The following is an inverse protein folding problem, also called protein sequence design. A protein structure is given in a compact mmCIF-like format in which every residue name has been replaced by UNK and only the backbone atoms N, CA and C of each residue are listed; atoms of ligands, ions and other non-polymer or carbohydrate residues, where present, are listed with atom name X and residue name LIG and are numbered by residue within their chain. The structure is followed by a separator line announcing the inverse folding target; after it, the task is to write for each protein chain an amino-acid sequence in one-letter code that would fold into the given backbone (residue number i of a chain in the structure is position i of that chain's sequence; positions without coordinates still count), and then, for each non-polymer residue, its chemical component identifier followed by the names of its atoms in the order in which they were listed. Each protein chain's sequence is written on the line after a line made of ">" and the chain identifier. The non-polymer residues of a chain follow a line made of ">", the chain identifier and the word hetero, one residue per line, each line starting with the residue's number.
data_IF_066923545757
#
_entry.id   IF_066923545757
#
_cell.length_a   1.000
_cell.length_b   1.000
_cell.length_c   1.000
_cell.angle_alpha   90.00
_cell.angle_beta   90.00
_cell.angle_gamma   90.00
#
_symmetry.space_group_name_H-M   'P 1'
#
loop_
_entity.id
_entity.type
_entity.pdbx_description
1 polymer ?
2 non-polymer ?
3 non-polymer ?
4 non-polymer ?
5 non-polymer ?
6 water ?
#
# COMPACT_ATOMS: atom_id res chain seq x y z
N UNK A 5 -12.08 -24.39 -0.15
CA UNK A 5 -10.70 -24.92 -0.28
C UNK A 5 -9.97 -24.84 1.07
N UNK A 6 -10.04 -23.69 1.75
CA UNK A 6 -9.16 -23.39 2.91
C UNK A 6 -9.64 -24.14 4.16
N UNK A 7 -8.71 -24.66 4.95
CA UNK A 7 -9.01 -25.48 6.16
C UNK A 7 -9.63 -24.61 7.27
N UNK A 8 -10.41 -25.24 8.15
CA UNK A 8 -10.87 -24.60 9.40
C UNK A 8 -9.70 -23.91 10.12
N UNK A 9 -8.58 -24.60 10.27
CA UNK A 9 -7.43 -24.12 11.05
C UNK A 9 -6.92 -22.81 10.41
N UNK A 10 -6.91 -22.75 9.08
CA UNK A 10 -6.49 -21.53 8.32
C UNK A 10 -7.49 -20.39 8.47
N UNK A 11 -8.78 -20.64 8.23
CA UNK A 11 -9.81 -19.58 8.30
C UNK A 11 -9.90 -19.08 9.74
N UNK A 12 -9.80 -19.97 10.73
CA UNK A 12 -9.86 -19.57 12.15
C UNK A 12 -8.58 -18.76 12.48
N UNK A 13 -7.42 -19.10 11.90
CA UNK A 13 -6.16 -18.37 12.15
C UNK A 13 -6.37 -16.94 11.60
N UNK A 14 -7.01 -16.81 10.43
CA UNK A 14 -7.14 -15.47 9.80
C UNK A 14 -8.15 -14.69 10.62
N UNK A 15 -9.30 -15.29 10.96
CA UNK A 15 -10.35 -14.57 11.77
C UNK A 15 -9.76 -14.15 13.10
N UNK A 16 -8.95 -15.00 13.73
CA UNK A 16 -8.33 -14.72 15.05
C UNK A 16 -7.22 -13.68 14.94
N UNK A 17 -6.68 -13.42 13.73
CA UNK A 17 -5.53 -12.50 13.52
C UNK A 17 -6.05 -11.06 13.48
N UNK A 18 -7.36 -10.88 13.30
CA UNK A 18 -7.95 -9.52 13.13
C UNK A 18 -8.53 -9.05 14.45
N UNK A 19 -7.99 -7.99 15.03
CA UNK A 19 -8.52 -7.38 16.28
C UNK A 19 -9.82 -6.64 16.02
N UNK A 20 -10.75 -6.75 16.96
CA UNK A 20 -12.01 -5.99 16.93
C UNK A 20 -11.99 -4.99 18.10
N UNK A 21 -12.20 -3.71 17.84
CA UNK A 21 -12.08 -2.65 18.89
C UNK A 21 -13.47 -2.07 19.17
N UNK A 22 -14.01 -2.29 20.37
CA UNK A 22 -15.33 -1.76 20.74
C UNK A 22 -15.18 -0.24 20.93
N UNK A 23 -16.14 0.48 20.40
CA UNK A 23 -16.37 1.92 20.68
C UNK A 23 -15.27 2.70 19.96
N UNK A 24 -14.84 2.19 18.80
CA UNK A 24 -14.06 2.94 17.78
C UNK A 24 -14.79 2.87 16.43
N UNK A 25 -14.91 3.97 15.66
CA UNK A 25 -14.41 5.30 16.05
C UNK A 25 -15.26 6.10 17.07
N UNK A 26 -16.45 5.59 17.41
CA UNK A 26 -17.45 6.25 18.28
C UNK A 26 -18.13 5.19 19.13
N UNK A 27 -18.82 5.56 20.23
CA UNK A 27 -19.59 4.56 20.99
C UNK A 27 -20.49 3.74 20.05
N UNK A 28 -20.58 2.42 20.28
CA UNK A 28 -21.55 1.52 19.61
C UNK A 28 -21.07 0.98 18.29
N UNK A 29 -19.79 1.17 17.97
CA UNK A 29 -19.15 0.61 16.74
C UNK A 29 -18.11 -0.41 17.19
N UNK A 30 -18.13 -1.56 16.53
CA UNK A 30 -17.11 -2.61 16.72
C UNK A 30 -16.25 -2.63 15.46
N UNK A 31 -15.07 -2.03 15.55
CA UNK A 31 -14.20 -1.80 14.38
C UNK A 31 -13.38 -3.09 14.14
N UNK A 32 -13.36 -3.57 12.92
CA UNK A 32 -12.52 -4.71 12.48
C UNK A 32 -11.18 -4.14 11.98
N UNK A 33 -10.10 -4.42 12.72
CA UNK A 33 -8.76 -3.83 12.47
C UNK A 33 -7.86 -4.84 11.75
N UNK A 34 -7.64 -4.63 10.47
CA UNK A 34 -6.77 -5.51 9.66
C UNK A 34 -5.27 -5.27 9.98
N UNK A 35 -4.88 -4.23 10.72
CA UNK A 35 -3.43 -4.02 11.02
C UNK A 35 -2.83 -5.13 11.87
N UNK A 36 -3.60 -5.87 12.67
CA UNK A 36 -3.05 -6.98 13.48
C UNK A 36 -2.72 -8.14 12.54
N UNK A 37 -3.46 -8.30 11.45
CA UNK A 37 -3.19 -9.35 10.48
C UNK A 37 -1.92 -8.99 9.76
N UNK A 38 -1.76 -7.70 9.38
CA UNK A 38 -0.56 -7.26 8.60
C UNK A 38 0.69 -7.53 9.42
N UNK A 39 0.65 -7.29 10.74
CA UNK A 39 1.81 -7.44 11.67
C UNK A 39 2.23 -8.93 11.81
N UNK A 40 1.35 -9.86 11.50
CA UNK A 40 1.62 -11.32 11.67
C UNK A 40 2.00 -11.89 10.31
N UNK A 41 3.29 -12.19 10.08
CA UNK A 41 3.71 -12.63 8.75
C UNK A 41 3.02 -13.91 8.29
N UNK A 42 2.60 -14.79 9.20
CA UNK A 42 1.86 -16.01 8.79
C UNK A 42 0.47 -15.65 8.28
N UNK A 43 -0.23 -14.78 8.99
CA UNK A 43 -1.58 -14.38 8.62
C UNK A 43 -1.52 -13.58 7.30
N UNK A 44 -0.61 -12.63 7.21
CA UNK A 44 -0.52 -11.76 6.01
C UNK A 44 -0.21 -12.60 4.75
N UNK A 45 0.81 -13.45 4.81
CA UNK A 45 1.19 -14.31 3.66
C UNK A 45 0.04 -15.25 3.30
N UNK A 46 -0.61 -15.88 4.29
CA UNK A 46 -1.71 -16.82 3.99
C UNK A 46 -2.82 -16.08 3.25
N UNK A 47 -3.16 -14.88 3.70
CA UNK A 47 -4.25 -14.11 3.08
C UNK A 47 -3.93 -13.80 1.62
N UNK A 48 -2.71 -13.37 1.30
CA UNK A 48 -2.32 -13.04 -0.09
C UNK A 48 -2.34 -14.32 -0.94
N UNK A 49 -1.78 -15.41 -0.40
CA UNK A 49 -1.67 -16.70 -1.17
C UNK A 49 -3.08 -17.19 -1.50
N UNK A 50 -4.03 -17.09 -0.58
CA UNK A 50 -5.42 -17.57 -0.83
C UNK A 50 -6.10 -16.71 -1.90
N UNK A 51 -5.89 -15.39 -1.92
CA UNK A 51 -6.53 -14.55 -2.94
C UNK A 51 -5.94 -14.89 -4.30
N UNK A 52 -4.63 -15.01 -4.38
CA UNK A 52 -3.91 -15.34 -5.63
C UNK A 52 -4.44 -16.69 -6.16
N UNK A 53 -4.48 -17.69 -5.30
CA UNK A 53 -4.96 -19.04 -5.68
C UNK A 53 -6.36 -18.94 -6.31
N UNK A 54 -7.27 -18.18 -5.70
CA UNK A 54 -8.64 -18.01 -6.28
C UNK A 54 -8.57 -17.56 -7.74
N UNK A 55 -7.61 -16.73 -8.15
CA UNK A 55 -7.68 -16.05 -9.48
C UNK A 55 -6.60 -16.54 -10.44
N UNK A 56 -5.77 -17.53 -10.05
CA UNK A 56 -4.62 -17.97 -10.89
C UNK A 56 -5.13 -18.34 -12.30
N UNK A 57 -6.36 -18.80 -12.47
CA UNK A 57 -6.84 -19.21 -13.82
C UNK A 57 -7.89 -18.28 -14.43
N UNK A 58 -8.14 -17.08 -13.89
CA UNK A 58 -9.26 -16.20 -14.34
C UNK A 58 -8.86 -15.30 -15.52
N UNK A 59 -7.62 -15.31 -15.98
CA UNK A 59 -7.18 -14.46 -17.09
C UNK A 59 -7.10 -13.00 -16.68
N UNK A 60 -6.78 -12.74 -15.42
CA UNK A 60 -6.62 -11.34 -14.94
C UNK A 60 -5.42 -10.70 -15.67
N UNK A 61 -5.57 -9.46 -16.14
CA UNK A 61 -4.46 -8.74 -16.82
C UNK A 61 -4.01 -7.54 -15.94
N UNK A 62 -4.80 -7.20 -14.93
CA UNK A 62 -4.53 -5.98 -14.12
C UNK A 62 -5.23 -6.15 -12.79
N UNK A 63 -4.60 -5.69 -11.71
CA UNK A 63 -5.26 -5.60 -10.37
C UNK A 63 -5.40 -4.13 -10.03
N UNK A 64 -6.58 -3.74 -9.57
CA UNK A 64 -6.87 -2.36 -9.07
C UNK A 64 -7.11 -2.47 -7.58
N UNK A 65 -6.38 -1.64 -6.81
CA UNK A 65 -6.56 -1.55 -5.36
C UNK A 65 -6.88 -0.14 -4.91
N UNK A 66 -7.77 -0.04 -3.93
CA UNK A 66 -8.31 1.24 -3.41
C UNK A 66 -7.40 1.83 -2.34
N UNK A 67 -7.22 3.14 -2.39
CA UNK A 67 -6.38 3.78 -1.36
C UNK A 67 -7.09 3.71 0.00
N UNK A 68 -6.35 3.46 1.09
CA UNK A 68 -4.95 3.11 1.16
C UNK A 68 -4.78 1.66 1.65
N UNK A 69 -5.70 1.15 2.49
CA UNK A 69 -5.59 -0.25 3.00
C UNK A 69 -5.69 -1.22 1.84
N UNK A 70 -6.48 -0.92 0.81
CA UNK A 70 -6.57 -1.84 -0.33
C UNK A 70 -5.26 -2.02 -1.06
N UNK A 71 -4.35 -1.04 -1.03
CA UNK A 71 -3.00 -1.16 -1.64
C UNK A 71 -2.25 -2.36 -1.03
N UNK A 72 -2.46 -2.60 0.27
CA UNK A 72 -1.67 -3.57 1.05
C UNK A 72 -2.09 -4.99 0.63
N UNK A 73 -3.24 -5.15 0.02
CA UNK A 73 -3.73 -6.49 -0.42
C UNK A 73 -3.72 -6.56 -1.95
N UNK A 74 -4.07 -5.49 -2.65
CA UNK A 74 -4.09 -5.55 -4.12
C UNK A 74 -2.70 -5.62 -4.69
N UNK A 75 -1.71 -4.95 -4.14
CA UNK A 75 -0.38 -4.92 -4.81
C UNK A 75 0.29 -6.29 -4.70
N UNK A 76 0.32 -6.96 -3.51
CA UNK A 76 0.82 -8.34 -3.42
C UNK A 76 0.06 -9.34 -4.30
N UNK A 77 -1.25 -9.19 -4.43
CA UNK A 77 -2.06 -10.03 -5.35
C UNK A 77 -1.64 -9.79 -6.79
N UNK A 78 -1.39 -8.54 -7.22
CA UNK A 78 -0.87 -8.29 -8.58
C UNK A 78 0.42 -9.08 -8.81
N UNK A 79 1.36 -8.96 -7.90
CA UNK A 79 2.67 -9.63 -8.04
C UNK A 79 2.45 -11.14 -8.06
N UNK A 80 1.56 -11.66 -7.24
CA UNK A 80 1.33 -13.13 -7.28
C UNK A 80 0.72 -13.60 -8.58
N UNK A 81 -0.08 -12.80 -9.27
CA UNK A 81 -0.78 -13.14 -10.54
C UNK A 81 0.10 -12.81 -11.76
N UNK A 82 1.22 -12.15 -11.54
CA UNK A 82 2.18 -11.74 -12.59
C UNK A 82 1.64 -10.62 -13.44
N UNK A 83 0.92 -9.67 -12.84
CA UNK A 83 0.28 -8.56 -13.60
C UNK A 83 0.59 -7.21 -12.92
N UNK A 84 0.32 -6.17 -13.68
CA UNK A 84 0.41 -4.75 -13.29
C UNK A 84 -0.56 -4.44 -12.18
N UNK A 85 -0.17 -3.52 -11.30
CA UNK A 85 -1.02 -2.98 -10.23
C UNK A 85 -1.39 -1.54 -10.60
N UNK A 86 -2.66 -1.21 -10.49
CA UNK A 86 -3.15 0.18 -10.73
C UNK A 86 -3.84 0.66 -9.47
N UNK A 87 -3.38 1.78 -8.86
CA UNK A 87 -4.11 2.35 -7.72
C UNK A 87 -5.29 3.21 -8.16
N UNK A 88 -6.37 3.14 -7.40
CA UNK A 88 -7.42 4.21 -7.43
C UNK A 88 -7.22 5.04 -6.16
N UNK A 89 -7.18 6.36 -6.31
CA UNK A 89 -6.69 7.24 -5.25
C UNK A 89 -7.69 8.34 -4.91
N UNK A 90 -7.52 8.87 -3.72
CA UNK A 90 -8.23 10.09 -3.28
C UNK A 90 -7.82 11.21 -4.22
N UNK A 91 -8.68 12.24 -4.39
CA UNK A 91 -8.45 13.27 -5.37
C UNK A 91 -7.19 14.11 -5.20
N UNK A 92 -6.58 14.44 -6.33
CA UNK A 92 -5.39 15.30 -6.42
C UNK A 92 -4.05 14.57 -6.25
N UNK A 93 -4.03 13.24 -5.96
CA UNK A 93 -2.82 12.47 -5.60
C UNK A 93 -2.18 11.83 -6.83
N UNK A 94 -2.92 11.56 -7.88
CA UNK A 94 -2.35 11.02 -9.14
C UNK A 94 -1.89 12.19 -9.99
N UNK A 95 -0.65 12.15 -10.53
CA UNK A 95 -0.11 13.28 -11.28
C UNK A 95 -0.48 13.44 -12.77
N UNK A 96 -1.01 12.40 -13.41
CA UNK A 96 -1.30 12.46 -14.86
C UNK A 96 -2.81 12.55 -15.06
N UNK A 97 -3.26 12.49 -16.30
CA UNK A 97 -4.68 12.70 -16.58
C UNK A 97 -5.51 11.62 -15.87
N UNK A 98 -6.56 12.06 -15.20
CA UNK A 98 -7.45 11.16 -14.47
C UNK A 98 -8.92 11.27 -14.94
N UNK A 99 -9.73 10.30 -14.52
CA UNK A 99 -11.20 10.44 -14.38
C UNK A 99 -11.58 10.13 -12.95
N UNK A 100 -12.77 10.56 -12.57
CA UNK A 100 -13.23 10.60 -11.17
C UNK A 100 -14.60 9.97 -11.04
N UNK A 101 -14.85 9.32 -9.92
CA UNK A 101 -16.18 8.81 -9.53
C UNK A 101 -16.49 9.24 -8.11
N UNK A 102 -17.74 9.60 -7.86
CA UNK A 102 -18.20 10.01 -6.50
C UNK A 102 -18.94 8.87 -5.82
N UNK A 103 -18.78 8.72 -4.51
CA UNK A 103 -19.43 7.64 -3.73
C UNK A 103 -19.83 8.22 -2.37
N UNK A 104 -20.79 7.57 -1.75
CA UNK A 104 -21.27 8.02 -0.43
C UNK A 104 -20.30 7.58 0.65
N UNK A 105 -20.09 8.47 1.61
CA UNK A 105 -19.47 8.21 2.93
C UNK A 105 -20.62 8.11 3.96
N UNK A 106 -20.27 7.75 5.18
CA UNK A 106 -21.21 7.84 6.31
C UNK A 106 -21.69 9.30 6.39
N UNK A 107 -20.80 10.25 6.17
CA UNK A 107 -21.10 11.69 6.28
C UNK A 107 -20.67 12.36 4.98
N UNK A 108 -21.64 12.65 4.11
CA UNK A 108 -21.32 13.29 2.83
C UNK A 108 -20.76 12.31 1.82
N UNK A 109 -19.97 12.80 0.88
CA UNK A 109 -19.46 12.04 -0.30
C UNK A 109 -17.99 12.34 -0.53
N UNK A 110 -17.37 11.53 -1.38
CA UNK A 110 -15.95 11.71 -1.76
C UNK A 110 -15.75 11.15 -3.14
N UNK A 111 -14.52 11.31 -3.65
CA UNK A 111 -14.15 10.94 -5.03
C UNK A 111 -13.01 9.93 -4.99
N UNK A 112 -13.02 9.04 -5.96
CA UNK A 112 -11.85 8.23 -6.34
C UNK A 112 -11.47 8.56 -7.79
N UNK A 113 -10.18 8.60 -8.03
CA UNK A 113 -9.58 8.82 -9.35
C UNK A 113 -8.74 7.63 -9.82
N UNK A 114 -8.62 7.54 -11.14
CA UNK A 114 -7.73 6.57 -11.82
C UNK A 114 -7.03 7.31 -12.95
N UNK A 115 -5.78 6.93 -13.24
CA UNK A 115 -5.09 7.36 -14.49
C UNK A 115 -5.85 6.81 -15.71
N UNK A 116 -6.14 7.68 -16.67
CA UNK A 116 -6.90 7.32 -17.90
C UNK A 116 -6.09 6.32 -18.72
N UNK A 117 -4.76 6.30 -18.64
CA UNK A 117 -3.97 5.37 -19.49
C UNK A 117 -3.73 4.02 -18.79
N UNK A 118 -4.29 3.78 -17.60
CA UNK A 118 -3.92 2.58 -16.80
C UNK A 118 -4.72 1.35 -17.26
N UNK A 119 -5.93 1.52 -17.82
CA UNK A 119 -6.84 0.42 -18.26
C UNK A 119 -7.18 0.66 -19.73
N UNK A 120 -7.21 -0.40 -20.54
CA UNK A 120 -7.69 -0.24 -21.93
C UNK A 120 -8.58 -1.39 -22.33
N UNK A 121 -9.32 -1.27 -23.46
CA UNK A 121 -10.07 -2.42 -23.97
C UNK A 121 -9.18 -3.66 -24.05
N UNK A 122 -9.76 -4.79 -23.64
CA UNK A 122 -9.13 -6.11 -23.59
C UNK A 122 -8.53 -6.39 -22.23
N UNK A 123 -8.42 -5.39 -21.34
CA UNK A 123 -8.02 -5.69 -19.93
C UNK A 123 -9.16 -6.41 -19.21
N UNK A 124 -8.81 -7.41 -18.44
CA UNK A 124 -9.68 -8.06 -17.45
C UNK A 124 -9.13 -7.74 -16.05
N UNK A 125 -9.93 -7.09 -15.22
CA UNK A 125 -9.43 -6.48 -13.96
C UNK A 125 -9.99 -7.23 -12.76
N UNK A 126 -9.14 -7.41 -11.74
CA UNK A 126 -9.62 -7.81 -10.41
C UNK A 126 -9.51 -6.58 -9.51
N UNK A 127 -10.57 -6.27 -8.78
CA UNK A 127 -10.51 -5.20 -7.75
C UNK A 127 -10.25 -5.89 -6.42
N UNK A 128 -9.31 -5.37 -5.65
CA UNK A 128 -8.98 -5.89 -4.31
C UNK A 128 -9.10 -4.76 -3.30
N UNK A 129 -9.73 -5.07 -2.17
CA UNK A 129 -9.78 -4.09 -1.06
C UNK A 129 -9.75 -4.86 0.24
N UNK A 130 -9.50 -4.15 1.33
CA UNK A 130 -9.36 -4.83 2.64
C UNK A 130 -10.71 -5.38 3.08
N UNK A 131 -11.76 -4.58 2.98
CA UNK A 131 -13.02 -4.86 3.70
C UNK A 131 -14.20 -4.43 2.81
N UNK A 132 -15.21 -5.28 2.67
CA UNK A 132 -16.49 -4.95 1.98
C UNK A 132 -17.51 -4.52 3.05
N UNK A 133 -17.87 -3.24 3.09
CA UNK A 133 -18.92 -2.70 3.97
C UNK A 133 -20.07 -2.28 3.06
N UNK A 134 -20.31 -1.00 2.77
CA UNK A 134 -21.42 -0.64 1.83
C UNK A 134 -21.11 -1.10 0.40
N UNK A 135 -19.84 -1.21 0.05
CA UNK A 135 -19.41 -1.43 -1.33
C UNK A 135 -19.46 -0.15 -2.16
N UNK A 136 -19.72 1.01 -1.56
CA UNK A 136 -19.67 2.31 -2.27
C UNK A 136 -18.37 2.52 -3.07
N UNK A 137 -17.21 2.39 -2.43
CA UNK A 137 -15.93 2.57 -3.14
C UNK A 137 -15.79 1.55 -4.28
N UNK A 138 -16.28 0.33 -4.13
CA UNK A 138 -16.08 -0.71 -5.19
C UNK A 138 -16.99 -0.36 -6.38
N UNK A 139 -18.20 0.12 -6.13
CA UNK A 139 -19.14 0.48 -7.23
C UNK A 139 -18.48 1.60 -8.02
N UNK A 140 -17.90 2.58 -7.31
CA UNK A 140 -17.20 3.72 -7.95
C UNK A 140 -16.03 3.19 -8.78
N UNK A 141 -15.29 2.20 -8.26
CA UNK A 141 -14.04 1.73 -8.90
C UNK A 141 -14.44 0.99 -10.19
N UNK A 142 -15.44 0.13 -10.08
CA UNK A 142 -16.03 -0.59 -11.26
C UNK A 142 -16.42 0.42 -12.35
N UNK A 143 -17.01 1.55 -11.97
CA UNK A 143 -17.42 2.57 -12.97
C UNK A 143 -16.20 3.22 -13.63
N UNK A 144 -15.13 3.48 -12.88
CA UNK A 144 -13.88 4.00 -13.45
C UNK A 144 -13.31 3.01 -14.46
N UNK A 145 -13.26 1.73 -14.10
CA UNK A 145 -12.64 0.70 -14.97
C UNK A 145 -13.45 0.62 -16.28
N UNK A 146 -14.77 0.58 -16.16
CA UNK A 146 -15.64 0.38 -17.33
C UNK A 146 -15.59 1.60 -18.24
N UNK A 147 -15.46 2.82 -17.70
CA UNK A 147 -15.36 4.05 -18.52
C UNK A 147 -14.09 4.01 -19.38
N UNK A 148 -13.08 3.26 -18.96
CA UNK A 148 -11.81 3.15 -19.73
C UNK A 148 -11.86 1.91 -20.66
N UNK A 149 -12.95 1.17 -20.67
CA UNK A 149 -13.11 0.03 -21.59
C UNK A 149 -12.62 -1.28 -21.00
N UNK A 150 -12.19 -1.31 -19.74
CA UNK A 150 -11.80 -2.53 -19.07
C UNK A 150 -13.00 -3.39 -18.74
N UNK A 151 -12.78 -4.68 -18.64
CA UNK A 151 -13.79 -5.65 -18.19
C UNK A 151 -13.50 -5.92 -16.72
N UNK A 152 -14.52 -5.92 -15.89
CA UNK A 152 -14.41 -6.35 -14.47
C UNK A 152 -15.67 -7.07 -14.04
N UNK A 153 -15.46 -8.24 -13.44
CA UNK A 153 -16.50 -9.15 -12.92
C UNK A 153 -16.16 -9.69 -11.54
N UNK A 154 -15.05 -9.25 -10.92
CA UNK A 154 -14.47 -9.88 -9.72
C UNK A 154 -13.96 -8.81 -8.76
N UNK A 155 -14.32 -8.97 -7.50
CA UNK A 155 -13.75 -8.20 -6.38
C UNK A 155 -13.42 -9.15 -5.23
N UNK A 156 -12.28 -8.92 -4.63
CA UNK A 156 -11.72 -9.78 -3.56
C UNK A 156 -11.38 -8.92 -2.35
N UNK A 157 -11.67 -9.47 -1.17
CA UNK A 157 -11.60 -8.77 0.12
C UNK A 157 -11.02 -9.70 1.16
N UNK A 158 -10.36 -9.14 2.14
CA UNK A 158 -10.02 -9.89 3.36
C UNK A 158 -11.29 -10.12 4.18
N UNK A 159 -12.01 -9.04 4.46
CA UNK A 159 -13.17 -9.05 5.41
C UNK A 159 -14.46 -8.76 4.63
N UNK A 160 -15.52 -9.46 5.01
CA UNK A 160 -16.87 -9.19 4.47
C UNK A 160 -17.81 -8.90 5.64
N UNK A 161 -18.30 -7.67 5.74
CA UNK A 161 -19.30 -7.30 6.78
C UNK A 161 -20.65 -7.65 6.20
N UNK A 162 -21.05 -8.91 6.32
CA UNK A 162 -22.14 -9.47 5.52
C UNK A 162 -23.51 -8.88 5.94
N UNK A 163 -23.62 -8.23 7.07
CA UNK A 163 -24.94 -7.62 7.48
C UNK A 163 -25.18 -6.33 6.68
N UNK A 164 -24.17 -5.78 5.99
CA UNK A 164 -24.27 -4.45 5.32
C UNK A 164 -24.73 -4.58 3.87
N UNK A 165 -24.88 -5.79 3.34
CA UNK A 165 -25.50 -6.01 2.03
C UNK A 165 -24.63 -5.57 0.84
N UNK A 166 -23.33 -5.34 1.04
CA UNK A 166 -22.41 -4.97 -0.05
C UNK A 166 -22.36 -6.00 -1.17
N UNK A 167 -22.36 -7.29 -0.83
CA UNK A 167 -22.22 -8.37 -1.84
C UNK A 167 -23.37 -8.34 -2.87
N UNK A 168 -24.61 -8.22 -2.44
CA UNK A 168 -25.80 -8.26 -3.34
C UNK A 168 -25.82 -6.96 -4.16
N UNK A 169 -25.43 -5.84 -3.57
CA UNK A 169 -25.24 -4.54 -4.27
C UNK A 169 -24.25 -4.73 -5.43
N UNK A 170 -23.12 -5.38 -5.19
CA UNK A 170 -22.10 -5.62 -6.25
C UNK A 170 -22.59 -6.64 -7.28
N UNK A 171 -23.30 -7.70 -6.85
CA UNK A 171 -23.87 -8.71 -7.78
C UNK A 171 -24.73 -7.99 -8.84
N UNK A 172 -25.42 -6.93 -8.45
CA UNK A 172 -26.34 -6.22 -9.37
C UNK A 172 -25.56 -5.40 -10.40
N UNK A 173 -24.28 -5.10 -10.10
CA UNK A 173 -23.36 -4.42 -11.07
C UNK A 173 -22.50 -5.47 -11.81
N UNK A 174 -22.79 -6.76 -11.69
CA UNK A 174 -22.09 -7.83 -12.42
C UNK A 174 -20.80 -8.26 -11.73
N UNK A 175 -20.67 -7.99 -10.43
CA UNK A 175 -19.42 -8.31 -9.68
C UNK A 175 -19.67 -9.47 -8.74
N UNK A 176 -18.87 -10.52 -8.87
CA UNK A 176 -18.75 -11.61 -7.91
C UNK A 176 -17.68 -11.26 -6.87
N UNK A 177 -18.05 -11.33 -5.59
CA UNK A 177 -17.11 -11.10 -4.44
C UNK A 177 -16.55 -12.39 -3.88
N UNK A 178 -15.26 -12.41 -3.58
CA UNK A 178 -14.58 -13.46 -2.80
C UNK A 178 -13.98 -12.82 -1.54
N UNK A 179 -14.27 -13.36 -0.37
CA UNK A 179 -13.85 -12.82 0.95
C UNK A 179 -13.35 -13.95 1.83
N UNK A 180 -12.32 -13.69 2.63
CA UNK A 180 -11.69 -14.70 3.47
C UNK A 180 -12.38 -14.76 4.83
N UNK A 181 -12.72 -13.63 5.42
CA UNK A 181 -13.22 -13.51 6.82
C UNK A 181 -14.59 -12.81 6.79
N UNK A 182 -15.70 -13.55 7.01
CA UNK A 182 -17.00 -12.95 7.31
C UNK A 182 -17.13 -12.51 8.77
N UNK A 183 -17.64 -11.31 8.97
CA UNK A 183 -17.94 -10.83 10.34
C UNK A 183 -19.35 -10.31 10.38
N UNK A 184 -20.13 -10.60 11.44
CA UNK A 184 -21.42 -9.94 11.60
C UNK A 184 -21.28 -8.52 12.15
N UNK A 185 -22.38 -7.77 12.17
CA UNK A 185 -22.47 -6.47 12.86
C UNK A 185 -22.48 -5.30 11.88
N UNK A 186 -23.05 -4.17 12.31
CA UNK A 186 -23.24 -2.95 11.49
C UNK A 186 -23.55 -1.76 12.39
N UNK B 4 22.99 -8.19 -6.16
CA UNK B 4 23.35 -7.33 -4.97
C UNK B 4 23.24 -5.85 -5.34
N UNK B 5 23.61 -5.44 -6.57
CA UNK B 5 23.01 -4.22 -7.19
C UNK B 5 22.45 -4.53 -8.58
N UNK B 6 21.49 -3.70 -8.97
CA UNK B 6 20.96 -3.66 -10.34
C UNK B 6 22.12 -3.57 -11.33
N UNK B 7 22.04 -4.33 -12.41
CA UNK B 7 22.87 -4.15 -13.62
C UNK B 7 22.52 -2.85 -14.31
N UNK B 8 23.36 -2.38 -15.23
CA UNK B 8 23.03 -1.21 -16.07
C UNK B 8 21.69 -1.45 -16.77
N UNK B 9 21.46 -2.66 -17.29
CA UNK B 9 20.23 -2.97 -18.04
C UNK B 9 19.03 -2.83 -17.09
N UNK B 10 19.19 -3.31 -15.87
CA UNK B 10 18.10 -3.22 -14.84
C UNK B 10 17.88 -1.77 -14.42
N UNK B 11 18.96 -1.02 -14.17
CA UNK B 11 18.82 0.41 -13.77
C UNK B 11 18.16 1.19 -14.91
N UNK B 12 18.59 1.00 -16.16
CA UNK B 12 17.97 1.67 -17.32
C UNK B 12 16.48 1.33 -17.34
N UNK B 13 16.12 0.05 -17.18
CA UNK B 13 14.71 -0.41 -17.32
C UNK B 13 13.85 0.24 -16.23
N UNK B 14 14.36 0.28 -15.02
CA UNK B 14 13.61 0.89 -13.88
C UNK B 14 13.49 2.40 -14.11
N UNK B 15 14.58 3.07 -14.50
CA UNK B 15 14.56 4.53 -14.67
C UNK B 15 13.59 4.85 -15.81
N UNK B 16 13.61 4.05 -16.88
CA UNK B 16 12.73 4.32 -18.06
C UNK B 16 11.26 4.02 -17.77
N UNK B 17 10.95 3.27 -16.69
CA UNK B 17 9.59 2.82 -16.32
C UNK B 17 8.91 3.92 -15.52
N UNK B 18 9.67 4.88 -15.04
CA UNK B 18 9.15 5.98 -14.19
C UNK B 18 8.84 7.20 -15.07
N UNK B 19 7.61 7.67 -15.11
CA UNK B 19 7.23 8.88 -15.87
C UNK B 19 7.48 10.11 -14.99
N UNK B 20 7.82 11.23 -15.60
CA UNK B 20 8.12 12.48 -14.87
C UNK B 20 7.08 13.54 -15.31
N UNK B 21 6.50 14.30 -14.40
CA UNK B 21 5.44 15.31 -14.68
C UNK B 21 5.90 16.69 -14.18
N UNK B 22 6.15 17.58 -15.12
CA UNK B 22 6.55 18.98 -14.80
C UNK B 22 5.36 19.69 -14.12
N UNK B 23 5.72 20.41 -13.08
CA UNK B 23 4.88 21.44 -12.41
C UNK B 23 3.75 20.71 -11.68
N UNK B 24 4.01 19.49 -11.24
CA UNK B 24 3.13 18.78 -10.27
C UNK B 24 3.96 18.45 -9.05
N UNK B 25 3.48 18.63 -7.79
CA UNK B 25 2.15 19.18 -7.46
C UNK B 25 2.12 20.71 -7.36
N UNK B 26 3.22 21.36 -7.71
CA UNK B 26 3.33 22.83 -7.84
C UNK B 26 4.34 23.12 -8.93
N UNK B 27 4.33 24.34 -9.50
CA UNK B 27 5.31 24.71 -10.53
C UNK B 27 6.76 24.59 -9.99
N UNK B 28 7.71 24.14 -10.84
CA UNK B 28 9.17 24.08 -10.54
C UNK B 28 9.64 22.75 -9.91
N UNK B 29 8.71 21.82 -9.70
CA UNK B 29 8.99 20.42 -9.25
C UNK B 29 8.84 19.53 -10.49
N UNK B 30 9.72 18.53 -10.66
CA UNK B 30 9.57 17.53 -11.73
C UNK B 30 9.21 16.24 -11.00
N UNK B 31 7.91 15.92 -10.99
CA UNK B 31 7.37 14.82 -10.17
C UNK B 31 7.79 13.49 -10.80
N UNK B 32 8.32 12.64 -9.98
CA UNK B 32 8.72 11.27 -10.40
C UNK B 32 7.59 10.31 -10.02
N UNK B 33 6.91 9.76 -11.02
CA UNK B 33 5.66 9.01 -10.80
C UNK B 33 5.92 7.50 -10.84
N UNK B 34 5.80 6.83 -9.70
CA UNK B 34 5.99 5.36 -9.65
C UNK B 34 4.78 4.60 -10.21
N UNK B 35 3.64 5.23 -10.49
CA UNK B 35 2.48 4.43 -10.98
C UNK B 35 2.85 3.76 -12.31
N UNK B 36 3.66 4.39 -13.17
CA UNK B 36 3.99 3.74 -14.45
C UNK B 36 4.87 2.51 -14.20
N UNK B 37 5.60 2.48 -13.10
CA UNK B 37 6.42 1.29 -12.74
C UNK B 37 5.48 0.20 -12.20
N UNK B 38 4.52 0.56 -11.33
CA UNK B 38 3.57 -0.39 -10.72
C UNK B 38 2.77 -1.14 -11.81
N UNK B 39 2.42 -0.47 -12.90
CA UNK B 39 1.52 -1.03 -13.92
C UNK B 39 2.31 -1.96 -14.83
N UNK B 40 3.64 -1.91 -14.76
CA UNK B 40 4.55 -2.76 -15.59
C UNK B 40 5.03 -3.92 -14.73
N UNK B 41 4.49 -5.15 -14.91
CA UNK B 41 4.83 -6.24 -13.99
C UNK B 41 6.33 -6.50 -13.96
N UNK B 42 7.03 -6.39 -15.08
CA UNK B 42 8.50 -6.62 -15.12
C UNK B 42 9.20 -5.63 -14.21
N UNK B 43 8.84 -4.34 -14.29
CA UNK B 43 9.53 -3.28 -13.49
C UNK B 43 9.18 -3.47 -12.01
N UNK B 44 7.92 -3.70 -11.74
CA UNK B 44 7.44 -3.76 -10.33
C UNK B 44 8.09 -4.98 -9.67
N UNK B 45 8.01 -6.17 -10.27
CA UNK B 45 8.62 -7.38 -9.67
C UNK B 45 10.13 -7.17 -9.49
N UNK B 46 10.81 -6.56 -10.45
CA UNK B 46 12.27 -6.31 -10.37
C UNK B 46 12.55 -5.46 -9.12
N UNK B 47 11.78 -4.40 -8.97
CA UNK B 47 12.03 -3.43 -7.87
C UNK B 47 11.93 -4.18 -6.54
N UNK B 48 10.90 -5.00 -6.35
CA UNK B 48 10.70 -5.75 -5.09
C UNK B 48 11.82 -6.78 -4.93
N UNK B 49 12.19 -7.49 -6.00
CA UNK B 49 13.29 -8.50 -5.92
C UNK B 49 14.57 -7.82 -5.43
N UNK B 50 14.91 -6.65 -5.96
CA UNK B 50 16.18 -5.95 -5.59
C UNK B 50 16.15 -5.48 -4.13
N UNK B 51 15.04 -4.95 -3.65
CA UNK B 51 14.96 -4.57 -2.23
C UNK B 51 15.04 -5.79 -1.31
N UNK B 52 14.33 -6.88 -1.58
CA UNK B 52 14.34 -8.10 -0.72
C UNK B 52 15.78 -8.65 -0.68
N UNK B 53 16.42 -8.75 -1.84
CA UNK B 53 17.81 -9.27 -1.88
C UNK B 53 18.70 -8.47 -0.92
N UNK B 54 18.55 -7.15 -0.90
CA UNK B 54 19.48 -6.34 -0.08
C UNK B 54 19.37 -6.67 1.42
N UNK B 55 18.22 -7.12 1.90
CA UNK B 55 17.97 -7.28 3.35
C UNK B 55 17.78 -8.74 3.76
N UNK B 56 17.91 -9.69 2.83
CA UNK B 56 17.67 -11.12 3.16
C UNK B 56 18.54 -11.55 4.36
N UNK B 57 19.75 -11.00 4.51
CA UNK B 57 20.68 -11.43 5.60
C UNK B 57 20.79 -10.41 6.75
N UNK B 58 19.96 -9.36 6.78
CA UNK B 58 20.11 -8.21 7.70
C UNK B 58 19.38 -8.47 9.03
N UNK B 59 18.69 -9.60 9.24
CA UNK B 59 17.97 -9.86 10.50
C UNK B 59 16.82 -8.90 10.75
N UNK B 60 16.13 -8.52 9.69
CA UNK B 60 14.98 -7.59 9.88
C UNK B 60 13.87 -8.40 10.55
N UNK B 61 13.18 -7.79 11.52
CA UNK B 61 12.04 -8.42 12.23
C UNK B 61 10.73 -7.73 11.80
N UNK B 62 10.77 -6.46 11.37
CA UNK B 62 9.52 -5.73 10.99
C UNK B 62 9.84 -4.79 9.84
N UNK B 63 8.89 -4.63 8.91
CA UNK B 63 9.02 -3.57 7.88
C UNK B 63 7.99 -2.49 8.21
N UNK B 64 8.40 -1.23 8.21
CA UNK B 64 7.46 -0.08 8.30
C UNK B 64 7.40 0.64 6.94
N UNK B 65 6.18 0.86 6.45
CA UNK B 65 5.92 1.58 5.20
C UNK B 65 5.09 2.79 5.46
N UNK B 66 5.45 3.90 4.86
CA UNK B 66 4.74 5.18 5.13
C UNK B 66 3.55 5.28 4.15
N UNK B 67 2.45 5.81 4.62
CA UNK B 67 1.22 5.97 3.80
C UNK B 67 1.46 7.01 2.71
N UNK B 68 0.88 6.80 1.49
CA UNK B 68 0.25 5.59 0.99
C UNK B 68 1.16 4.95 -0.08
N UNK B 69 2.00 5.70 -0.79
CA UNK B 69 2.84 5.08 -1.83
C UNK B 69 3.87 4.17 -1.20
N UNK B 70 4.30 4.46 0.03
CA UNK B 70 5.28 3.55 0.68
C UNK B 70 4.70 2.16 0.91
N UNK B 71 3.39 2.06 1.16
CA UNK B 71 2.69 0.76 1.34
C UNK B 71 2.94 -0.13 0.12
N UNK B 72 3.06 0.46 -1.08
CA UNK B 72 3.14 -0.33 -2.34
C UNK B 72 4.51 -0.99 -2.50
N UNK B 73 5.48 -0.57 -1.73
CA UNK B 73 6.84 -1.15 -1.76
C UNK B 73 7.14 -1.85 -0.42
N UNK B 74 6.69 -1.30 0.72
CA UNK B 74 7.03 -1.92 2.02
C UNK B 74 6.29 -3.24 2.19
N UNK B 75 5.05 -3.34 1.70
CA UNK B 75 4.24 -4.56 1.96
C UNK B 75 4.85 -5.75 1.19
N UNK B 76 5.14 -5.67 -0.12
CA UNK B 76 5.76 -6.79 -0.84
C UNK B 76 7.14 -7.12 -0.29
N UNK B 77 7.91 -6.11 0.17
CA UNK B 77 9.23 -6.38 0.81
C UNK B 77 9.04 -7.18 2.11
N UNK B 78 8.07 -6.79 2.96
CA UNK B 78 7.75 -7.55 4.20
C UNK B 78 7.46 -9.00 3.83
N UNK B 79 6.61 -9.23 2.83
CA UNK B 79 6.21 -10.60 2.45
C UNK B 79 7.43 -11.35 1.92
N UNK B 80 8.29 -10.69 1.16
CA UNK B 80 9.49 -11.34 0.59
C UNK B 80 10.44 -11.74 1.68
N UNK B 81 10.53 -10.97 2.75
CA UNK B 81 11.43 -11.23 3.90
C UNK B 81 10.79 -12.15 4.96
N UNK B 82 9.51 -12.42 4.82
CA UNK B 82 8.74 -13.25 5.76
C UNK B 82 8.57 -12.57 7.10
N UNK B 83 8.35 -11.24 7.13
CA UNK B 83 8.24 -10.46 8.39
C UNK B 83 6.95 -9.65 8.37
N UNK B 84 6.52 -9.24 9.55
CA UNK B 84 5.33 -8.40 9.70
C UNK B 84 5.48 -7.04 9.00
N UNK B 85 4.35 -6.47 8.61
CA UNK B 85 4.31 -5.11 8.06
C UNK B 85 3.56 -4.22 9.05
N UNK B 86 4.12 -3.04 9.27
CA UNK B 86 3.56 -1.99 10.15
C UNK B 86 3.41 -0.72 9.34
N UNK B 87 2.15 -0.24 9.15
CA UNK B 87 1.94 1.03 8.49
C UNK B 87 2.20 2.21 9.44
N UNK B 88 2.75 3.29 8.85
CA UNK B 88 2.81 4.59 9.57
C UNK B 88 1.81 5.42 8.76
N UNK B 89 0.84 6.00 9.44
CA UNK B 89 -0.28 6.63 8.72
C UNK B 89 -0.56 8.10 9.07
N UNK B 90 -1.32 8.74 8.20
CA UNK B 90 -1.81 10.09 8.51
C UNK B 90 -2.71 9.96 9.73
N UNK B 91 -2.92 11.04 10.50
CA UNK B 91 -3.65 10.94 11.75
C UNK B 91 -5.11 10.50 11.62
N UNK B 92 -5.62 9.78 12.62
CA UNK B 92 -7.03 9.42 12.76
C UNK B 92 -7.42 8.25 11.85
N UNK B 93 -6.45 7.44 11.40
CA UNK B 93 -6.73 6.26 10.53
C UNK B 93 -6.48 4.98 11.33
N UNK B 94 -5.45 4.97 12.17
CA UNK B 94 -5.10 3.79 13.00
C UNK B 94 -6.06 3.70 14.19
N UNK B 95 -6.70 2.55 14.43
CA UNK B 95 -7.75 2.50 15.46
C UNK B 95 -7.33 2.24 16.92
N UNK B 96 -6.15 1.67 17.15
CA UNK B 96 -5.61 1.36 18.49
C UNK B 96 -4.70 2.48 18.97
N UNK B 97 -4.12 2.30 20.16
CA UNK B 97 -3.28 3.32 20.81
C UNK B 97 -2.13 3.67 19.86
N UNK B 98 -1.90 4.96 19.67
CA UNK B 98 -0.84 5.50 18.79
C UNK B 98 0.06 6.48 19.54
N UNK B 99 1.21 6.74 18.95
CA UNK B 99 2.01 7.96 19.19
C UNK B 99 2.16 8.68 17.85
N UNK B 100 2.54 9.94 17.89
CA UNK B 100 2.53 10.81 16.69
C UNK B 100 3.79 11.66 16.62
N UNK B 101 4.11 12.06 15.40
CA UNK B 101 5.24 12.95 15.11
C UNK B 101 4.75 13.99 14.15
N UNK B 102 5.14 15.24 14.40
CA UNK B 102 4.85 16.42 13.55
C UNK B 102 6.14 16.89 12.88
N UNK B 103 6.11 17.10 11.57
CA UNK B 103 7.29 17.50 10.77
C UNK B 103 6.89 18.56 9.73
N UNK B 104 7.91 19.24 9.23
CA UNK B 104 7.80 20.48 8.42
C UNK B 104 7.77 20.07 6.95
N UNK B 105 6.78 20.57 6.22
CA UNK B 105 6.72 20.48 4.75
C UNK B 105 6.98 21.89 4.19
N UNK B 106 6.98 22.05 2.88
CA UNK B 106 7.36 23.37 2.32
C UNK B 106 6.37 24.44 2.82
N UNK B 107 5.08 24.13 2.86
CA UNK B 107 3.99 25.12 3.08
C UNK B 107 3.19 24.82 4.37
N UNK B 108 3.71 24.01 5.26
CA UNK B 108 3.00 23.76 6.53
C UNK B 108 3.62 22.59 7.25
N UNK B 109 2.87 21.97 8.12
CA UNK B 109 3.36 20.82 8.94
C UNK B 109 2.50 19.63 8.61
N UNK B 110 3.09 18.45 8.74
CA UNK B 110 2.37 17.17 8.53
C UNK B 110 2.54 16.30 9.78
N UNK B 111 1.68 15.29 9.93
CA UNK B 111 1.65 14.43 11.14
C UNK B 111 1.62 12.97 10.69
N UNK B 112 2.38 12.13 11.36
CA UNK B 112 2.33 10.66 11.16
C UNK B 112 2.10 9.97 12.50
N UNK B 113 1.43 8.84 12.46
CA UNK B 113 1.12 8.02 13.65
C UNK B 113 1.57 6.59 13.42
N UNK B 114 1.82 5.88 14.51
CA UNK B 114 2.12 4.43 14.52
C UNK B 114 1.38 3.82 15.71
N UNK B 115 0.93 2.57 15.58
CA UNK B 115 0.41 1.78 16.73
C UNK B 115 1.55 1.54 17.74
N UNK B 116 1.34 1.91 18.99
CA UNK B 116 2.32 1.71 20.11
C UNK B 116 2.68 0.23 20.24
N UNK B 117 1.75 -0.69 19.98
CA UNK B 117 1.98 -2.14 20.23
C UNK B 117 2.67 -2.79 19.03
N UNK B 118 2.90 -2.06 17.94
CA UNK B 118 3.40 -2.64 16.67
C UNK B 118 4.93 -2.82 16.70
N UNK B 119 5.65 -2.13 17.58
CA UNK B 119 7.14 -2.12 17.66
C UNK B 119 7.51 -2.38 19.12
N UNK B 120 8.37 -3.38 19.37
CA UNK B 120 8.85 -3.74 20.73
C UNK B 120 10.35 -3.48 20.82
N UNK B 121 10.87 -3.19 22.03
CA UNK B 121 12.32 -3.16 22.24
C UNK B 121 12.91 -4.49 21.75
N UNK B 122 13.97 -4.41 20.95
CA UNK B 122 14.60 -5.59 20.35
C UNK B 122 14.20 -5.79 18.90
N UNK B 123 13.12 -5.14 18.43
CA UNK B 123 12.74 -5.24 17.00
C UNK B 123 13.83 -4.57 16.18
N UNK B 124 14.22 -5.19 15.07
CA UNK B 124 15.09 -4.52 14.07
C UNK B 124 14.25 -4.18 12.84
N UNK B 125 14.14 -2.89 12.51
CA UNK B 125 13.10 -2.40 11.56
C UNK B 125 13.76 -1.87 10.31
N UNK B 126 13.15 -2.18 9.16
CA UNK B 126 13.50 -1.60 7.86
C UNK B 126 12.36 -0.64 7.52
N UNK B 127 12.70 0.58 7.17
CA UNK B 127 11.69 1.56 6.67
C UNK B 127 11.74 1.56 5.15
N UNK B 128 10.57 1.58 4.52
CA UNK B 128 10.49 1.60 3.03
C UNK B 128 9.55 2.75 2.62
N UNK B 129 9.94 3.50 1.61
CA UNK B 129 9.07 4.55 1.01
C UNK B 129 9.33 4.51 -0.49
N UNK B 130 8.50 5.17 -1.31
CA UNK B 130 8.76 5.15 -2.75
C UNK B 130 9.96 6.04 -3.08
N UNK B 131 10.11 7.18 -2.40
CA UNK B 131 11.06 8.22 -2.89
C UNK B 131 11.62 9.00 -1.70
N UNK B 132 12.94 9.16 -1.70
CA UNK B 132 13.67 9.98 -0.70
C UNK B 132 13.89 11.39 -1.27
N UNK B 133 13.34 12.41 -0.63
CA UNK B 133 13.59 13.81 -1.05
C UNK B 133 14.40 14.50 0.07
N UNK B 134 13.82 15.40 0.87
CA UNK B 134 14.62 16.04 1.96
C UNK B 134 14.93 15.03 3.07
N UNK B 135 14.12 13.99 3.23
CA UNK B 135 14.29 12.99 4.30
C UNK B 135 13.40 13.29 5.50
N UNK B 136 12.66 14.40 5.46
CA UNK B 136 11.78 14.83 6.56
C UNK B 136 10.80 13.73 6.98
N UNK B 137 10.09 13.19 6.00
CA UNK B 137 9.14 12.10 6.26
C UNK B 137 9.80 10.90 7.00
N UNK B 138 10.91 10.38 6.47
CA UNK B 138 11.58 9.17 7.01
C UNK B 138 12.15 9.50 8.40
N UNK B 139 12.66 10.72 8.52
CA UNK B 139 13.19 11.16 9.84
C UNK B 139 12.10 11.04 10.90
N UNK B 140 10.89 11.54 10.63
CA UNK B 140 9.77 11.46 11.59
C UNK B 140 9.38 10.01 11.84
N UNK B 141 9.37 9.18 10.80
CA UNK B 141 9.02 7.74 10.91
C UNK B 141 10.03 7.07 11.85
N UNK B 142 11.30 7.39 11.68
CA UNK B 142 12.40 6.80 12.48
C UNK B 142 12.22 7.20 13.95
N UNK B 143 11.76 8.42 14.20
CA UNK B 143 11.48 8.90 15.58
C UNK B 143 10.35 8.04 16.17
N UNK B 144 9.30 7.75 15.40
CA UNK B 144 8.19 6.95 15.93
C UNK B 144 8.75 5.59 16.35
N UNK B 145 9.53 4.95 15.49
CA UNK B 145 10.06 3.59 15.74
C UNK B 145 10.98 3.64 16.99
N UNK B 146 11.88 4.60 17.04
CA UNK B 146 12.92 4.66 18.13
C UNK B 146 12.23 4.98 19.47
N UNK B 147 11.18 5.77 19.47
CA UNK B 147 10.38 6.09 20.69
C UNK B 147 9.73 4.85 21.26
N UNK B 148 9.52 3.78 20.48
CA UNK B 148 8.90 2.53 20.98
C UNK B 148 10.00 1.50 21.33
N UNK B 149 11.26 1.86 21.18
CA UNK B 149 12.43 1.00 21.48
C UNK B 149 12.87 0.17 20.31
N UNK B 150 12.22 0.28 19.16
CA UNK B 150 12.74 -0.40 17.96
C UNK B 150 14.11 0.13 17.61
N UNK B 151 14.89 -0.71 16.95
CA UNK B 151 16.21 -0.36 16.37
C UNK B 151 16.07 -0.24 14.85
N UNK B 152 16.42 0.91 14.32
CA UNK B 152 16.34 1.16 12.85
C UNK B 152 17.68 1.74 12.39
N UNK B 153 18.34 1.02 11.48
CA UNK B 153 19.61 1.41 10.84
C UNK B 153 19.52 1.48 9.30
N UNK B 154 18.32 1.28 8.72
CA UNK B 154 18.18 1.00 7.26
C UNK B 154 16.87 1.61 6.75
N UNK B 155 16.97 2.30 5.61
CA UNK B 155 15.79 2.79 4.86
C UNK B 155 16.01 2.44 3.40
N UNK B 156 14.96 2.02 2.71
CA UNK B 156 15.04 1.63 1.30
C UNK B 156 13.98 2.39 0.50
N UNK B 157 14.34 2.73 -0.73
CA UNK B 157 13.53 3.57 -1.63
C UNK B 157 13.64 3.10 -3.06
N UNK B 158 12.61 3.39 -3.85
CA UNK B 158 12.72 3.18 -5.31
C UNK B 158 13.60 4.29 -5.88
N UNK B 159 13.33 5.53 -5.49
CA UNK B 159 13.93 6.75 -6.10
C UNK B 159 14.63 7.55 -5.00
N UNK B 160 15.81 8.09 -5.32
CA UNK B 160 16.58 9.05 -4.49
C UNK B 160 16.71 10.38 -5.25
N UNK B 161 16.18 11.50 -4.77
CA UNK B 161 16.49 12.82 -5.38
C UNK B 161 17.81 13.29 -4.76
N UNK B 162 18.94 12.93 -5.36
CA UNK B 162 20.28 13.10 -4.75
C UNK B 162 20.62 14.58 -4.49
N UNK B 163 19.99 15.55 -5.16
CA UNK B 163 20.26 17.01 -5.03
C UNK B 163 19.75 17.54 -3.68
N UNK B 164 18.81 16.85 -3.03
CA UNK B 164 18.18 17.35 -1.77
C UNK B 164 18.90 16.78 -0.55
N UNK B 165 19.95 16.01 -0.75
CA UNK B 165 20.81 15.48 0.33
C UNK B 165 20.01 14.76 1.43
N UNK B 166 18.99 14.01 1.07
CA UNK B 166 18.31 13.16 2.08
C UNK B 166 19.22 12.07 2.60
N UNK B 167 20.04 11.50 1.74
CA UNK B 167 20.87 10.33 2.07
C UNK B 167 21.82 10.75 3.21
N UNK B 168 22.38 11.95 3.10
CA UNK B 168 23.39 12.43 4.07
C UNK B 168 22.66 12.76 5.38
N UNK B 169 21.54 13.45 5.27
CA UNK B 169 20.67 13.83 6.42
C UNK B 169 20.33 12.54 7.18
N UNK B 170 20.04 11.44 6.47
CA UNK B 170 19.68 10.17 7.15
C UNK B 170 20.93 9.47 7.73
N UNK B 171 22.09 9.48 7.04
CA UNK B 171 23.27 8.71 7.53
C UNK B 171 23.70 9.32 8.87
N UNK B 172 23.48 10.63 9.03
CA UNK B 172 23.88 11.39 10.25
C UNK B 172 22.97 10.99 11.41
N UNK B 173 21.85 10.30 11.13
CA UNK B 173 20.87 9.80 12.13
C UNK B 173 21.05 8.28 12.30
N UNK B 174 22.12 7.69 11.74
CA UNK B 174 22.37 6.25 11.88
C UNK B 174 21.49 5.41 10.97
N UNK B 175 20.99 6.02 9.89
CA UNK B 175 20.13 5.34 8.88
C UNK B 175 20.91 5.25 7.56
N UNK B 176 21.21 4.03 7.12
CA UNK B 176 21.86 3.79 5.81
C UNK B 176 20.76 3.63 4.75
N UNK B 177 20.78 4.44 3.71
CA UNK B 177 19.77 4.41 2.62
C UNK B 177 20.21 3.42 1.52
N UNK B 178 19.28 2.68 0.96
CA UNK B 178 19.49 1.91 -0.29
C UNK B 178 18.38 2.37 -1.22
N UNK B 179 18.75 2.95 -2.35
CA UNK B 179 17.77 3.46 -3.34
C UNK B 179 18.12 2.89 -4.69
N UNK B 180 17.13 2.60 -5.52
CA UNK B 180 17.36 1.92 -6.82
C UNK B 180 17.64 2.93 -7.93
N UNK B 181 16.89 4.02 -7.98
CA UNK B 181 16.88 4.97 -9.13
C UNK B 181 17.24 6.35 -8.61
N UNK B 182 18.44 6.86 -8.92
CA UNK B 182 18.75 8.26 -8.65
C UNK B 182 18.18 9.18 -9.74
N UNK B 183 17.55 10.28 -9.34
CA UNK B 183 17.15 11.34 -10.29
C UNK B 183 17.65 12.68 -9.77
N UNK B 184 18.05 13.62 -10.67
CA UNK B 184 18.41 14.97 -10.27
C UNK B 184 17.16 15.84 -10.08
N UNK B 185 17.38 17.06 -9.57
CA UNK B 185 16.32 18.03 -9.37
C UNK B 185 15.59 17.89 -8.04
N UNK B 186 14.67 18.82 -7.86
CA UNK B 186 13.72 18.75 -6.74
C UNK B 186 12.44 18.15 -7.34
X LIG C 1 -18.38 2.46 4.19
X LIG C 1 -18.88 3.90 3.94
X LIG C 1 -18.67 1.41 3.14
X LIG C 1 -16.99 2.39 4.85
X LIG C 1 -19.48 1.98 5.27
X LIG C 1 -19.35 2.54 6.56
X LIG C 1 -20.14 1.67 7.47
X LIG C 1 -19.44 0.42 7.67
X LIG C 1 -20.34 2.25 8.86
X LIG C 1 -21.46 1.59 9.44
X LIG C 1 -19.00 1.87 9.50
X LIG C 1 -19.05 1.95 10.91
X LIG C 1 -18.82 0.45 8.94
X LIG C 1 -17.41 0.06 8.84
X LIG C 1 -16.48 0.46 7.91
X LIG C 1 -15.28 -0.03 8.13
X LIG C 1 -15.45 -0.82 9.24
X LIG C 1 -14.54 -1.63 9.97
X LIG C 1 -13.26 -1.74 9.66
X LIG C 1 -15.01 -2.29 11.06
X LIG C 1 -16.31 -2.15 11.35
X LIG C 1 -17.25 -1.43 10.75
X LIG C 1 -16.74 -0.77 9.69
X LIG D 1 -14.38 12.53 -14.50
X LIG E 1 -7.48 3.32 4.08
X LIG F 1 -13.13 0.63 3.51
X LIG F 1 -12.70 1.28 2.19
X LIG F 1 -12.42 1.35 4.66
X LIG F 1 -12.74 -0.83 3.48
X LIG F 1 -14.66 0.77 3.70
X LIG G 1 -24.54 1.38 14.79
X LIG H 1 10.83 14.11 1.97
X LIG H 1 11.29 15.50 1.54
X LIG H 1 11.80 12.93 1.83
X LIG H 1 10.06 14.09 3.31
X LIG H 1 9.68 13.78 0.85
X LIG H 1 8.35 14.35 1.01
X LIG H 1 7.34 13.51 0.30
X LIG H 1 7.20 13.98 -1.07
X LIG H 1 7.65 12.01 0.17
X LIG H 1 6.46 11.21 0.12
X LIG H 1 8.36 11.97 -1.18
X LIG H 1 8.27 10.66 -1.64
X LIG H 1 7.55 12.98 -1.99
X LIG H 1 8.27 13.68 -3.06
X LIG H 1 9.09 14.77 -2.92
X LIG H 1 9.56 15.23 -4.05
X LIG H 1 9.01 14.39 -5.02
X LIG H 1 9.13 14.34 -6.42
X LIG H 1 9.87 15.16 -7.14
X LIG H 1 8.48 13.35 -7.06
X LIG H 1 7.67 12.55 -6.36
X LIG H 1 7.51 12.49 -5.04
X LIG H 1 8.19 13.45 -4.42
X LIG I 1 15.75 13.68 -15.21
X LIG J 1 1.14 8.95 -0.91
X LIG K 1 21.04 -14.74 -4.67
#
# INVERSE_FOLDING_TARGET
>A
GSHMTATAQQLEYLKNSIKSIQDYPKPGILFRDVTSLLEDPKAYALSIDLLVERYKNAGITKVVGTEARGFLFGAPVALGLGVGFVPVRKPGKLPRETISETYDLEYGTDQLEIHVDAIKPGDKVLVVDDLLATGGTIEATVKLIRRLGGEVADAAFIINLFDLGGEQRLEKQGITSYSLVPFPGH
>B
GSHMTATAQQLEYLKNSIKSIQDYPKPGILFRDVTSLLEDPKAYALSIDLLVERYKNAGITKVVGTEARGFLFGAPVALGLGVGFVPVRKPGKLPRETISETYDLEYGTDQLEIHVDAIKPGDKVLVVDDLLATGGTIEATVKLIRRLGGEVADAAFIINLFDLGGEQRLEKQGITSYSLVPFPGH
>C hetero
1 AMP P O1P O2P O3P O5' C5' C4' O4' C3' O3' C2' O2' C1' N9 C8 N7 C5 C6 N6 N1 C2 N3 C4
>D hetero
1 CL CL
>E hetero
1 CL CL
>F hetero
1 PO4 P O1 O2 O3 O4
>G hetero
1 NA NA
>H hetero
1 AMP P O1P O2P O3P O5' C5' C4' O4' C3' O3' C2' O2' C1' N9 C8 N7 C5 C6 N6 N1 C2 N3 C4
>I hetero
1 CL CL
>J hetero
1 CL CL
>K hetero
1 NA NA
#
